data_IF_424453015792
#
_entry.id   IF_424453015792
#
_cell.length_a   1.000
_cell.length_b   1.000
_cell.length_c   1.000
_cell.angle_alpha   90.00
_cell.angle_beta   90.00
_cell.angle_gamma   90.00
#
_symmetry.space_group_name_H-M   'P 1'
#
loop_
_entity.id
_entity.type
_entity.pdbx_description
1 polymer ?
#
# COMPACT_ATOMS: atom_id res chain seq x y z
N UNK A 1 0.94 -3.52 7.68
CA UNK A 1 0.29 -4.45 7.67
C UNK A 1 0.80 -5.93 6.98
N UNK A 2 1.30 -6.38 8.21
CA UNK A 2 2.21 -7.75 7.67
C UNK A 2 1.61 -9.14 7.03
N UNK A 3 0.30 -9.29 6.59
CA UNK A 3 -0.48 -9.92 6.15
C UNK A 3 0.41 -10.21 4.48
N UNK A 4 0.72 -8.80 4.39
CA UNK A 4 1.32 -8.66 2.84
C UNK A 4 2.84 -9.42 2.32
N UNK A 5 3.79 -9.81 3.47
CA UNK A 5 4.31 -10.80 3.58
C UNK A 5 4.02 -12.23 3.43
N UNK A 6 3.06 -12.76 3.71
CA UNK A 6 2.41 -13.87 3.53
C UNK A 6 1.74 -14.64 2.40
N UNK A 7 0.95 -13.13 1.92
CA UNK A 7 0.47 -13.28 0.67
C UNK A 7 1.70 -13.32 -0.43
N UNK A 8 2.63 -12.93 -0.31
CA UNK A 8 3.81 -12.82 -1.17
C UNK A 8 4.50 -14.00 -1.12
N UNK A 9 4.95 -14.69 0.26
CA UNK A 9 4.90 -15.86 0.70
C UNK A 9 4.38 -16.99 -0.49
N UNK A 10 2.90 -17.17 -0.56
CA UNK A 10 2.21 -18.14 -0.89
C UNK A 10 2.23 -17.65 -2.63
N UNK A 11 2.57 -16.17 -3.20
CA UNK A 11 2.51 -16.13 -4.23
C UNK A 11 3.87 -16.79 -5.24
N UNK A 12 4.46 -16.71 -4.33
CA UNK A 12 6.42 -17.07 -4.52
C UNK A 12 6.34 -18.55 -4.76
N UNK A 13 5.59 -19.56 -3.98
CA UNK A 13 5.85 -20.84 -3.71
C UNK A 13 4.63 -21.13 -4.48
N UNK A 14 3.60 -20.67 -4.91
CA UNK A 14 2.64 -20.67 -6.18
C UNK A 14 3.32 -20.84 -7.33
N UNK A 15 4.19 -19.93 -8.19
CA UNK A 15 4.57 -19.59 -9.22
C UNK A 15 3.86 -18.30 -10.14
N UNK A 16 3.25 -17.64 -9.17
CA UNK A 16 2.04 -17.21 -10.26
C UNK A 16 2.82 -15.86 -10.91
N UNK A 17 3.74 -15.61 -10.32
CA UNK A 17 4.59 -14.47 -11.13
C UNK A 17 6.54 -15.01 -11.50
N UNK A 18 6.76 -14.43 -12.71
CA UNK A 18 8.39 -14.73 -13.21
C UNK A 18 9.60 -14.06 -12.67
N UNK A 19 9.06 -12.96 -11.73
CA UNK A 19 10.00 -11.96 -10.35
C UNK A 19 8.93 -11.93 -9.22
N UNK A 20 9.65 -11.69 -8.68
CA UNK A 20 8.94 -11.02 -7.00
C UNK A 20 9.95 -9.32 -6.45
N UNK A 21 9.03 -8.41 -6.55
CA UNK A 21 9.87 -7.48 -6.29
C UNK A 21 9.51 -6.47 -4.97
N UNK A 22 10.12 -6.68 -4.23
CA UNK A 22 9.37 -5.94 -2.59
C UNK A 22 10.12 -4.09 -2.56
N UNK A 23 9.04 -3.45 -2.98
CA UNK A 23 8.95 -2.24 -2.82
C UNK A 23 8.82 -1.34 -1.55
N UNK A 24 9.84 -0.84 -0.56
CA UNK A 24 9.23 0.02 0.58
C UNK A 24 10.55 0.57 1.24
N UNK A 25 10.85 1.59 1.31
CA UNK A 25 12.13 2.32 1.80
C UNK A 25 11.46 3.12 3.37
N UNK A 26 11.78 4.15 3.59
CA UNK A 26 11.29 4.34 4.81
C UNK A 26 10.33 5.39 4.98
N UNK A 27 9.26 5.44 5.30
CA UNK A 27 7.84 6.46 5.45
C UNK A 27 7.35 6.63 6.74
N UNK A 28 6.57 7.20 6.66
CA UNK A 28 5.80 7.91 7.59
C UNK A 28 4.73 6.28 8.74
N UNK A 29 4.96 5.27 7.78
CA UNK A 29 4.09 3.94 8.75
C UNK A 29 5.46 3.10 8.85
N UNK A 30 6.88 3.43 8.22
CA UNK A 30 7.38 2.56 8.83
C UNK A 30 8.07 1.86 10.47
N UNK A 31 7.68 3.03 11.43
CA UNK A 31 7.95 2.38 12.65
C UNK A 31 6.97 1.73 13.22
N UNK A 32 5.78 2.27 12.71
CA UNK A 32 4.79 1.17 13.19
C UNK A 32 5.20 -0.38 12.45
N UNK A 33 5.70 -0.79 11.22
CA UNK A 33 5.89 -1.87 10.42
C UNK A 33 6.94 -2.55 11.34
N UNK A 34 7.93 -1.73 11.56
CA UNK A 34 8.59 -2.13 12.96
C UNK A 34 8.97 -2.86 14.20
N UNK A 35 7.77 -2.03 14.96
CA UNK A 35 7.55 -2.80 15.72
C UNK A 35 6.29 -3.74 15.94
N UNK A 36 5.62 -3.73 14.87
CA UNK A 36 4.46 -5.05 14.91
C UNK A 36 5.39 -6.05 14.27
N UNK A 37 6.51 -5.80 13.66
CA UNK A 37 7.42 -7.29 12.85
C UNK A 37 7.67 -7.63 13.88
N UNK A 38 8.48 -6.81 14.96
CA UNK A 38 9.42 -6.67 16.17
C UNK A 38 8.75 -7.95 17.19
N UNK A 39 7.44 -7.65 17.08
CA UNK A 39 6.76 -8.04 18.33
C UNK A 39 6.12 -9.26 17.24
N UNK A 40 5.65 -9.50 16.70
CA UNK A 40 5.09 -10.74 15.88
C UNK A 40 6.44 -12.07 15.56
N UNK A 41 7.56 -11.59 14.90
CA UNK A 41 8.70 -12.45 14.62
C UNK A 41 9.75 -11.87 15.43
N UNK A 42 10.18 -11.85 16.60
CA UNK A 42 11.32 -11.00 17.22
C UNK A 42 12.86 -11.43 16.90
N UNK A 43 12.89 -12.60 16.34
CA UNK A 43 14.39 -12.53 15.38
C UNK A 43 14.45 -11.94 14.49
N UNK A 44 13.94 -11.24 13.38
CA UNK A 44 14.08 -10.41 12.81
C UNK A 44 14.13 -9.18 12.87
N UNK A 45 15.51 -8.55 12.85
CA UNK A 45 16.37 -7.42 12.86
C UNK A 45 15.46 -6.77 12.14
N UNK A 46 14.74 -5.47 12.78
CA UNK A 46 13.52 -4.03 11.98
C UNK A 46 14.34 -3.23 12.00
N UNK A 47 15.54 -2.73 13.33
CA UNK A 47 15.72 -1.30 13.75
C UNK A 47 16.47 -0.90 12.18
N UNK A 48 16.73 0.44 11.94
CA UNK A 48 17.06 0.85 10.86
C UNK A 48 17.28 0.49 9.55
N UNK A 49 16.35 -0.54 9.69
CA UNK A 49 15.85 -1.69 8.25
C UNK A 49 14.54 -0.34 7.56
N UNK A 50 14.39 -0.70 6.18
CA UNK A 50 13.58 -0.46 5.32
C UNK A 50 12.42 -1.14 5.41
N UNK A 51 11.45 -0.49 4.77
CA UNK A 51 10.00 -1.88 4.88
C UNK A 51 10.30 -2.96 4.24
N UNK A 52 11.08 -2.70 2.91
CA UNK A 52 11.27 -4.10 1.89
C UNK A 52 12.63 -5.03 2.09
N UNK A 53 13.26 -4.29 3.56
CA UNK A 53 14.07 -5.58 4.08
C UNK A 53 13.63 -5.73 5.13
N UNK A 54 12.74 -5.26 5.67
CA UNK A 54 12.10 -6.19 7.06
C UNK A 54 11.01 -7.08 6.05
N UNK A 55 10.61 -6.86 5.17
CA UNK A 55 9.63 -8.69 4.47
C UNK A 55 10.77 -9.18 3.85
N UNK A 56 11.71 -8.75 3.06
CA UNK A 56 12.75 -9.53 2.73
C UNK A 56 13.08 -10.57 3.74
N UNK A 57 13.34 -10.00 4.87
CA UNK A 57 13.93 -10.62 5.68
C UNK A 57 12.80 -11.88 6.71
N UNK A 58 12.04 -11.60 6.53
CA UNK A 58 10.67 -12.24 6.99
C UNK A 58 10.48 -13.07 5.60
N UNK A 59 9.93 -13.23 4.93
CA UNK A 59 10.45 -14.31 3.50
C UNK A 59 11.71 -15.48 3.77
N UNK A 60 13.09 -15.17 3.75
CA UNK A 60 14.08 -15.72 4.07
C UNK A 60 14.19 -16.30 5.52
N UNK A 61 13.75 -15.76 6.33
CA UNK A 61 13.60 -16.37 7.77
C UNK A 61 12.76 -17.32 7.87
N UNK A 62 11.57 -17.31 7.52
CA UNK A 62 10.34 -18.00 8.11
C UNK A 62 9.55 -18.78 6.81
N UNK A 63 10.42 -18.63 5.36
CA UNK A 63 9.50 -19.46 4.51
C UNK A 63 10.73 -20.33 3.35
N UNK A 64 12.11 -19.46 3.31
CA UNK A 64 13.48 -19.85 2.77
C UNK A 64 13.37 -19.03 1.38
N UNK A 65 12.75 -17.69 1.06
CA UNK A 65 12.30 -17.44 0.01
C UNK A 65 13.36 -15.84 -0.17
N UNK A 66 13.36 -15.94 -1.15
CA UNK A 66 14.22 -14.42 -1.79
C UNK A 66 13.64 -13.82 -2.94
N UNK A 67 13.58 -12.62 -3.01
CA UNK A 67 12.86 -12.02 -3.59
C UNK A 67 13.74 -11.53 -4.87
N UNK A 68 13.08 -11.32 -6.00
CA UNK A 68 14.69 -10.98 -6.89
C UNK A 68 14.85 -9.63 -6.75
N UNK A 69 14.47 -9.16 -6.60
CA UNK A 69 14.86 -7.48 -6.08
C UNK A 69 14.38 -6.90 -4.93
N UNK A 70 14.95 -5.87 -4.41
CA UNK A 70 14.03 -4.83 -3.79
C UNK A 70 14.34 -2.93 -3.80
N UNK A 71 13.17 -2.46 -3.18
CA UNK A 71 13.35 -0.81 -3.74
C UNK A 71 13.85 -0.29 -2.35
N UNK A 72 14.45 0.21 -2.02
CA UNK A 72 14.60 0.48 -0.24
C UNK A 72 14.80 2.17 -0.35
N UNK A 73 14.66 3.02 -1.35
CA UNK A 73 14.72 4.45 -1.09
C UNK A 73 13.62 5.22 -1.37
N UNK A 74 12.36 4.94 -1.83
CA UNK A 74 11.34 5.51 -1.80
C UNK A 74 10.54 5.47 -0.28
N UNK A 75 9.99 6.95 -0.26
CA UNK A 75 9.60 7.61 0.81
C UNK A 75 8.24 7.70 0.76
N UNK A 76 7.31 7.48 0.14
CA UNK A 76 6.00 7.69 -0.27
C UNK A 76 5.72 7.00 -1.59
N UNK A 77 4.35 6.81 -1.31
CA UNK A 77 3.71 6.15 -2.87
C UNK A 77 3.90 6.56 -4.04
N UNK A 78 4.29 7.79 -4.51
CA UNK A 78 4.49 7.76 -5.74
C UNK A 78 5.71 7.34 -6.16
N UNK A 79 6.91 7.99 -4.74
CA UNK A 79 8.61 7.16 -4.72
C UNK A 79 8.05 6.00 -5.30
N UNK A 80 7.47 4.67 -4.54
CA UNK A 80 7.12 3.59 -4.65
C UNK A 80 7.01 3.18 -5.95
N UNK A 81 6.40 4.11 -6.75
CA UNK A 81 6.05 3.79 -8.75
C UNK A 81 7.39 4.05 -9.51
N UNK A 82 7.62 5.00 -9.11
CA UNK A 82 8.58 5.63 -9.90
C UNK A 82 9.91 5.14 -10.07
N UNK A 83 10.74 4.99 -8.31
CA UNK A 83 11.43 4.16 -8.64
C UNK A 83 11.31 2.39 -8.77
N UNK A 84 10.10 2.07 -8.52
CA UNK A 84 10.01 0.54 -9.08
C UNK A 84 10.45 0.49 -10.81
N UNK A 85 9.76 1.49 -11.16
CA UNK A 85 9.65 1.45 -12.72
C UNK A 85 11.54 1.68 -13.30
N UNK A 86 12.14 2.50 -12.69
CA UNK A 86 13.29 2.56 -12.97
C UNK A 86 14.46 1.58 -12.27
N UNK A 87 14.26 0.58 -11.17
CA UNK A 87 14.56 -0.14 -11.41
C UNK A 87 14.21 -1.22 -12.20
N UNK A 88 13.27 -1.54 -12.44
CA UNK A 88 12.86 -2.37 -13.73
C UNK A 88 13.44 -2.19 -15.14
N UNK A 89 13.68 -0.95 -15.45
CA UNK A 89 14.71 -0.05 -16.96
C UNK A 89 16.13 -0.47 -16.29
N UNK A 90 16.64 -0.24 -15.58
CA UNK A 90 17.99 -0.63 -15.06
C UNK A 90 18.18 -1.86 -15.11
N UNK A 91 17.51 -3.08 -14.77
CA UNK A 91 17.58 -4.24 -14.95
C UNK A 91 17.00 -4.76 -16.60
N UNK A 92 16.49 -3.85 -17.63
CA UNK A 92 16.00 -4.09 -18.80
C UNK A 92 14.96 -5.52 -18.35
N UNK A 93 14.37 -5.48 -17.38
CA UNK A 93 13.26 -6.83 -17.10
C UNK A 93 11.68 -5.69 -18.21
N UNK A 94 11.53 -6.45 -19.29
CA UNK A 94 9.66 -6.96 -19.51
C UNK A 94 8.74 -6.41 -18.79
N UNK A 95 8.25 -5.51 -18.51
CA UNK A 95 7.31 -5.40 -17.51
C UNK A 95 5.82 -5.18 -18.58
N UNK A 96 5.47 -6.16 -19.34
CA UNK A 96 4.28 -5.90 -19.97
C UNK A 96 3.36 -6.50 -19.21
N UNK A 97 3.04 -6.81 -17.89
CA UNK A 97 2.43 -7.19 -17.15
C UNK A 97 2.87 -7.09 -15.52
N UNK A 98 2.17 -6.88 -14.65
CA UNK A 98 2.64 -6.42 -13.12
C UNK A 98 1.53 -6.58 -12.60
N UNK A 99 2.10 -7.89 -11.56
CA UNK A 99 0.76 -8.21 -10.54
C UNK A 99 0.92 -7.12 -9.52
N UNK A 100 0.28 -6.11 -9.28
CA UNK A 100 0.35 -4.71 -8.01
C UNK A 100 -0.18 -5.39 -6.51
N UNK A 101 0.80 -6.01 -5.94
CA UNK A 101 -0.07 -6.78 -4.47
C UNK A 101 0.42 -5.01 -3.34
N UNK A 102 -0.63 -4.81 -2.72
CA UNK A 102 -0.47 -3.22 -1.73
C UNK A 102 -1.62 -3.59 -0.43
N UNK A 103 -1.35 -2.96 0.32
CA UNK A 103 -2.46 -2.65 1.78
C UNK A 103 -3.85 -2.26 0.94
N UNK A 104 -4.93 -3.03 1.59
CA UNK A 104 -6.28 -2.91 0.47
C UNK A 104 -6.88 -1.66 0.31
N UNK A 105 -6.33 -0.73 1.40
CA UNK A 105 -6.89 0.64 1.54
C UNK A 105 -5.78 1.79 0.48
N UNK A 106 -4.86 1.05 -0.09
CA UNK A 106 -3.93 2.62 -1.04
C UNK A 106 -3.88 1.48 -2.33
N UNK A 107 -4.95 0.17 -2.59
CA UNK A 107 -4.66 -0.12 -3.42
C UNK A 107 -5.21 0.34 -4.79
N UNK A 108 -6.38 1.11 -5.12
CA UNK A 108 -6.66 1.93 -5.90
C UNK A 108 -5.88 3.15 -6.33
N UNK A 109 -4.93 3.62 -5.31
CA UNK A 109 -4.11 4.62 -5.68
C UNK A 109 -2.64 4.22 -6.52
N UNK A 110 -2.43 3.04 -5.72
CA UNK A 110 -1.41 2.80 -6.17
C UNK A 110 -1.56 2.23 -7.84
N UNK A 111 -2.93 1.58 -7.98
CA UNK A 111 -2.90 1.22 -9.60
C UNK A 111 -3.49 2.59 -10.03
N UNK A 112 -3.52 4.08 -10.00
CA UNK A 112 -4.16 4.98 -10.69
C UNK A 112 -2.29 4.88 -10.62
N UNK A 113 -2.02 5.52 -9.98
CA UNK A 113 -0.20 5.64 -10.18
C UNK A 113 0.29 5.25 -10.96
N UNK A 114 0.33 4.15 -11.39
CA UNK A 114 1.06 2.89 -12.00
C UNK A 114 0.55 3.44 -13.42
N UNK A 115 -0.77 2.83 -13.36
CA UNK A 115 -1.49 3.57 -14.75
C UNK A 115 -1.70 4.82 -15.40
N UNK A 116 -0.72 5.99 -14.80
CA UNK A 116 0.34 7.24 -14.82
C UNK A 116 1.28 6.98 -15.59
N UNK A 117 2.45 6.13 -15.16
CA UNK A 117 3.72 6.55 -14.94
C UNK A 117 4.40 5.00 -15.92
N UNK A 118 3.54 3.87 -15.71
CA UNK A 118 3.95 2.77 -16.56
C UNK A 118 3.78 3.28 -17.70
N UNK A 119 4.45 2.34 -18.99
CA UNK A 119 4.48 2.26 -20.55
C UNK A 119 2.71 1.81 -20.92
N UNK A 120 2.16 2.71 -21.68
CA UNK A 120 0.72 2.20 -22.30
C UNK A 120 0.74 0.84 -22.76
N UNK A 121 0.02 0.06 -22.07
CA UNK A 121 -0.11 -1.17 -23.22
C UNK A 121 0.06 -1.98 -21.63
N UNK A 122 0.85 -1.60 -20.49
CA UNK A 122 1.12 -2.96 -19.17
C UNK A 122 -0.11 -3.49 -18.65
N UNK A 123 -0.21 -4.70 -18.46
CA UNK A 123 -1.37 -5.18 -17.95
C UNK A 123 -1.60 -5.41 -16.83
N UNK A 124 -2.05 -4.18 -16.26
CA UNK A 124 -2.19 -4.51 -14.69
C UNK A 124 -3.24 -5.73 -13.74
N UNK A 125 -2.64 -6.22 -12.81
CA UNK A 125 -3.84 -7.13 -12.35
C UNK A 125 -3.12 -6.57 -10.53
N UNK A 126 -4.32 -6.54 -10.61
CA UNK A 126 -4.55 -5.60 -8.98
C UNK A 126 -4.85 -6.98 -7.87
N UNK A 127 -4.14 -6.90 -6.88
CA UNK A 127 -4.59 -7.99 -6.06
C UNK A 127 -4.02 -7.47 -4.79
N UNK A 128 -5.40 -7.28 -3.35
CA UNK A 128 -5.29 -6.19 -2.39
C UNK A 128 -4.92 -7.65 -1.56
N UNK A 129 -3.91 -6.91 -0.33
CA UNK A 129 -3.09 -7.89 0.38
C UNK A 129 -3.91 -8.55 1.68
N UNK A 130 -5.11 -7.87 2.00
CA UNK A 130 -6.57 -8.60 2.32
C UNK A 130 -7.66 -7.59 2.20
N UNK A 131 -8.90 -8.48 2.39
CA UNK A 131 -10.03 -7.21 2.17
C UNK A 131 -10.54 -7.73 4.02
N UNK A 132 -11.36 -6.87 4.44
CA UNK A 132 -11.71 -6.55 5.43
C UNK A 132 -12.88 -5.99 6.00
N UNK A 133 -13.98 -5.74 7.15
CA UNK A 133 -14.90 -5.10 6.86
C UNK A 133 -15.07 -4.94 8.13
N UNK A 134 -15.37 -3.51 8.81
CA UNK A 134 -16.16 -2.90 9.62
C UNK A 134 -17.36 -3.26 10.10
N UNK A 135 -17.53 -3.85 11.27
CA UNK A 135 -19.03 -3.96 11.93
C UNK A 135 -19.02 -3.09 13.21
N UNK A 136 -20.21 -2.16 13.60
CA UNK A 136 -20.51 -1.44 14.45
C UNK A 136 -21.58 -2.88 15.64
N UNK A 137 -21.04 -2.97 16.96
CA UNK A 137 -22.11 -3.13 17.24
C UNK A 137 -22.21 -2.22 19.01
N UNK A 138 -22.63 -2.34 19.82
CA UNK A 138 -23.19 -1.86 21.35
C UNK A 138 -21.66 -1.07 21.76
N UNK A 139 -20.71 -1.92 21.58
CA UNK A 139 -19.23 -1.57 21.99
C UNK A 139 -18.53 -0.73 21.27
N UNK A 140 -18.89 -0.47 19.96
CA UNK A 140 -17.77 0.02 19.16
C UNK A 140 -18.06 -0.62 17.33
N UNK A 141 -16.53 -0.34 16.94
CA UNK A 141 -16.56 -0.67 15.79
C UNK A 141 -15.66 -2.03 15.78
N UNK A 142 -15.62 -2.99 15.31
CA UNK A 142 -14.83 -4.16 15.11
C UNK A 142 -14.53 -5.23 14.02
N UNK A 143 -13.44 -5.33 13.64
CA UNK A 143 -13.23 -6.15 12.25
C UNK A 143 -14.05 -7.41 12.32
N UNK A 144 -14.67 -8.08 11.27
CA UNK A 144 -15.57 -8.84 10.92
C UNK A 144 -14.84 -9.94 10.94
N UNK A 145 -13.55 -9.99 10.57
CA UNK A 145 -12.41 -11.52 10.44
C UNK A 145 -10.90 -10.79 11.12
N UNK A 146 -9.83 -11.46 11.33
CA UNK A 146 -8.69 -11.60 12.03
C UNK A 146 -7.86 -11.90 10.33
N UNK A 147 -6.77 -10.38 10.72
CA UNK A 147 -6.02 -10.34 9.59
C UNK A 147 -4.32 -9.97 9.94
N UNK A 148 -3.43 -10.88 9.84
CA UNK A 148 -2.26 -10.53 10.47
C UNK A 148 -1.41 -9.13 10.43
N UNK A 149 -1.33 -8.87 11.39
CA UNK A 149 -1.06 -7.42 11.91
C UNK A 149 -1.55 -5.96 11.80
N UNK A 150 -2.67 -6.34 11.52
CA UNK A 150 -3.99 -5.50 10.93
C UNK A 150 -3.63 -4.37 11.84
N UNK A 151 -3.66 -3.19 11.39
CA UNK A 151 -4.27 -1.60 11.85
C UNK A 151 -5.23 -1.59 12.76
N UNK A 152 -5.68 -1.31 13.90
CA UNK A 152 -6.21 -1.06 14.86
C UNK A 152 -7.74 -0.45 14.13
N UNK A 153 -8.73 0.31 14.54
CA UNK A 153 -10.16 0.47 13.71
C UNK A 153 -10.30 1.82 13.39
N UNK A 154 -9.84 2.60 14.44
CA UNK A 154 -8.90 4.20 14.29
C UNK A 154 -8.21 4.13 13.40
N UNK A 155 -7.27 3.87 13.13
CA UNK A 155 -6.26 3.68 12.09
C UNK A 155 -6.71 3.31 10.87
N UNK A 156 -6.97 2.27 10.43
CA UNK A 156 -7.71 1.67 9.40
C UNK A 156 -8.95 3.03 8.96
N UNK A 157 -9.57 3.62 9.45
CA UNK A 157 -10.69 4.50 8.90
C UNK A 157 -10.00 5.64 8.54
N UNK A 158 -9.23 6.19 9.57
CA UNK A 158 -8.16 6.82 8.74
C UNK A 158 -7.40 7.12 7.54
N UNK A 159 -6.76 5.97 7.49
CA UNK A 159 -6.55 5.33 6.32
C UNK A 159 -7.21 5.48 5.14
N UNK A 160 -8.86 4.59 5.13
CA UNK A 160 -9.38 5.05 4.29
C UNK A 160 -10.23 6.28 3.85
N UNK A 161 -10.52 7.14 4.95
CA UNK A 161 -10.74 8.54 4.92
C UNK A 161 -9.89 9.38 4.36
N UNK A 162 -8.60 9.12 4.49
CA UNK A 162 -7.27 10.02 3.80
C UNK A 162 -6.96 9.64 2.25
N UNK A 163 -7.73 8.65 1.68
CA UNK A 163 -7.45 8.42 0.50
C UNK A 163 -8.53 8.96 -0.25
N UNK A 164 -9.86 9.11 -0.15
CA UNK A 164 -10.64 9.62 -0.73
C UNK A 164 -10.21 11.02 -1.35
N UNK A 165 -9.63 12.14 -0.32
CA UNK A 165 -9.01 13.75 -0.64
C UNK A 165 -8.17 13.20 -2.41
N UNK A 166 -7.32 12.24 -1.52
CA UNK A 166 -5.86 11.63 -2.75
C UNK A 166 -6.29 11.57 -4.13
N UNK A 167 -7.87 11.31 -4.36
CA UNK A 167 -8.16 9.82 -5.20
C UNK A 167 -9.07 10.85 -6.23
N UNK A 168 -9.36 12.22 -5.50
CA UNK A 168 -10.34 12.88 -6.28
C UNK A 168 -9.71 13.46 -7.34
N UNK A 169 -10.01 14.02 -8.39
CA UNK A 169 -9.71 15.04 -9.89
C UNK A 169 -10.57 16.34 -9.65
N UNK A 170 -9.93 17.10 -8.75
CA UNK A 170 -10.57 18.22 -8.78
C UNK A 170 -8.67 19.11 -8.18
N UNK A 171 -9.27 20.58 -8.45
CA UNK A 171 -7.91 20.95 -7.92
C UNK A 171 -7.05 20.78 -6.54
N UNK A 172 -8.09 20.13 -5.40
CA UNK A 172 -7.12 19.80 -4.17
C UNK A 172 -6.52 17.92 -4.05
N UNK A 173 -7.13 17.66 -5.41
CA UNK A 173 -6.63 16.12 -5.38
C UNK A 173 -5.28 15.52 -5.94
N UNK A 174 -5.47 14.68 -6.36
CA UNK A 174 -4.07 13.56 -7.25
C UNK A 174 -3.87 13.62 -8.83
N UNK A 175 -5.27 13.79 -8.88
CA UNK A 175 -5.71 13.39 -10.48
C UNK A 175 -5.29 14.02 -11.57
N UNK A 176 -5.42 14.08 -12.94
CA UNK A 176 -4.76 14.74 -13.53
C UNK A 176 -5.57 16.50 -13.79
N UNK A 177 -6.64 16.65 -13.44
CA UNK A 177 -7.29 18.36 -12.73
C UNK A 177 -7.20 18.79 -11.74
N UNK A 178 -6.02 17.95 -10.82
CA UNK A 178 -5.25 18.65 -9.59
C UNK A 178 -3.84 18.49 -9.58
N UNK A 179 -3.65 17.58 -8.75
CA UNK A 179 -2.06 17.65 -8.75
C UNK A 179 -1.27 17.15 -9.50
N UNK A 180 -2.13 16.09 -10.61
CA UNK A 180 -1.36 15.38 -11.58
C UNK A 180 -0.75 14.49 -11.01
N UNK A 181 -0.64 13.94 -9.89
CA UNK A 181 -0.08 12.70 -8.98
C UNK A 181 -0.22 11.37 -9.83
N UNK A 182 -1.88 10.73 -9.84
CA UNK A 182 -2.34 9.85 -10.40
C UNK A 182 -3.02 9.92 -11.42
N UNK A 183 -3.22 8.92 -12.14
CA UNK A 183 -4.29 8.89 -13.67
C UNK A 183 -5.67 9.07 -12.74
N UNK A 184 -6.73 9.50 -13.79
CA UNK A 184 -7.81 9.49 -13.21
C UNK A 184 -8.76 7.87 -12.39
N UNK A 185 -9.22 8.37 -11.51
CA UNK A 185 -9.95 7.38 -10.76
C UNK A 185 -11.79 7.69 -10.27
N UNK A 186 -12.46 7.31 -11.36
CA UNK A 186 -13.57 7.59 -11.13
C UNK A 186 -14.34 7.01 -9.58
N UNK A 187 -14.66 7.52 -8.73
CA UNK A 187 -15.05 7.38 -7.53
C UNK A 187 -16.37 7.11 -7.83
N UNK A 188 -17.11 5.84 -7.28
CA UNK A 188 -18.81 5.87 -7.39
C UNK A 188 -19.47 7.25 -6.33
N UNK A 189 -20.43 7.27 -6.59
CA UNK A 189 -21.20 8.13 -5.67
C UNK A 189 -21.72 8.03 -4.52
N UNK A 190 -22.16 6.96 -4.26
CA UNK A 190 -22.20 6.21 -2.99
C UNK A 190 -20.85 6.41 -2.00
N UNK A 191 -19.89 6.14 -2.54
CA UNK A 191 -18.45 6.39 -1.81
C UNK A 191 -18.20 7.69 -1.33
N UNK A 192 -18.59 8.57 -2.11
CA UNK A 192 -18.71 10.10 -1.86
C UNK A 192 -19.41 10.28 -1.25
N UNK A 193 -20.42 10.57 -1.33
CA UNK A 193 -21.77 10.39 0.02
C UNK A 193 -20.99 9.58 1.36
N UNK A 194 -20.90 8.71 1.16
CA UNK A 194 -20.60 8.14 3.06
C UNK A 194 -19.34 8.79 3.40
N UNK A 195 -18.18 8.85 2.64
CA UNK A 195 -16.95 9.69 3.19
C UNK A 195 -17.39 11.01 3.37
N UNK A 196 -18.64 11.72 2.93
CA UNK A 196 -18.90 13.05 3.15
C UNK A 196 -20.07 13.17 4.24
N UNK A 197 -20.31 12.44 5.31
CA UNK A 197 -21.60 11.98 5.63
C UNK A 197 -20.52 11.25 7.14
N UNK A 198 -19.45 10.80 6.94
CA UNK A 198 -18.34 10.52 7.82
C UNK A 198 -17.34 11.57 8.29
N UNK A 199 -17.09 12.37 7.23
CA UNK A 199 -16.02 13.10 7.36
C UNK A 199 -17.27 14.60 8.35
N UNK A 200 -18.42 14.71 8.00
CA UNK A 200 -19.27 15.68 9.10
C UNK A 200 -19.36 14.91 10.07
N UNK A 201 -19.50 13.67 10.45
CA UNK A 201 -19.72 13.05 12.10
C UNK A 201 -17.77 13.12 12.60
N UNK A 202 -16.80 12.73 11.54
CA UNK A 202 -15.47 12.57 12.46
C UNK A 202 -14.68 13.14 11.59
N UNK A 203 -14.65 14.42 11.25
CA UNK A 203 -13.73 15.07 10.42
C UNK A 203 -12.23 14.96 11.05
N UNK A 204 -11.80 14.96 12.33
CA UNK A 204 -10.63 14.28 12.56
C UNK A 204 -9.99 13.27 12.22
N UNK A 205 -10.53 12.20 11.71
CA UNK A 205 -10.39 11.19 10.69
C UNK A 205 -9.64 11.03 9.76
N UNK A 206 -9.83 12.40 8.70
CA UNK A 206 -8.81 12.49 7.36
C UNK A 206 -7.82 13.25 7.58
N UNK A 207 -7.08 12.40 7.56
CA UNK A 207 -5.39 12.46 7.53
C UNK A 207 -4.85 13.65 6.55
N UNK A 208 -4.24 14.70 6.86
CA UNK A 208 -3.63 15.66 6.09
C UNK A 208 -2.80 14.70 5.61
N UNK A 209 -1.75 15.41 4.52
CA UNK A 209 -0.27 15.25 3.46
C UNK A 209 -0.05 15.52 4.63
N UNK A 210 1.53 14.76 4.66
CA UNK A 210 2.33 14.89 5.64
C UNK A 210 3.43 15.57 4.66
N UNK A 211 3.72 16.45 5.04
CA UNK A 211 4.88 17.30 4.36
C UNK A 211 6.37 16.92 4.33
N UNK A 212 6.77 16.30 5.36
CA UNK A 212 7.98 15.68 5.40
C UNK A 212 8.15 14.11 4.29
N UNK A 213 7.16 13.93 4.41
CA UNK A 213 7.23 12.69 2.77
C UNK A 213 6.61 13.34 1.44
N UNK A 214 6.82 14.89 1.10
CA UNK A 214 6.73 15.44 -0.01
C UNK A 214 7.78 15.07 -0.75
N UNK A 215 7.74 14.76 -2.11
CA UNK A 215 8.68 14.46 -2.76
C UNK A 215 8.30 15.42 -4.26
#
# INVERSE_FOLDING_TARGET
MLEGGKVLADAMRAGVAKRYVIVGGAGHTTETLRTSMQEACPEIETAERTEAEIFASYLKQYHGLVPDALECRSTNCGNNITYLLALLDEWKYAHNSIILCQDATMQLRMDAGVRKFFPQGTTIINYAAYGQEVAADGDGLRYTRSVWGMWDTERYLTLLMGEIPRLRDDAEGYGPNGKGYIAHVDIPADVIQAFEWLKKQHGNLVRPADERFRS
#
